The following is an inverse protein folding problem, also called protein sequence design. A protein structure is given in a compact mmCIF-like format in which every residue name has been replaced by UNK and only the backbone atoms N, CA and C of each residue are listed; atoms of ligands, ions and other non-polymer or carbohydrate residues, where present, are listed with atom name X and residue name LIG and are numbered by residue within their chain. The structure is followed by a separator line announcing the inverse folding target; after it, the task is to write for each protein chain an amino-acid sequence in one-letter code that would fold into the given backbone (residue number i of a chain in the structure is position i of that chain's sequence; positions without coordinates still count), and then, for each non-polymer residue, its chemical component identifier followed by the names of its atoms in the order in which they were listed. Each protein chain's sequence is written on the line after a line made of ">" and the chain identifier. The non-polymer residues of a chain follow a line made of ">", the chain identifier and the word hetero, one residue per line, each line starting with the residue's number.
data_IF_173066180728
#
_entry.id   IF_173066180728
#
_cell.length_a   1.000
_cell.length_b   1.000
_cell.length_c   1.000
_cell.angle_alpha   90.00
_cell.angle_beta   90.00
_cell.angle_gamma   90.00
#
_symmetry.space_group_name_H-M   'P 1'
#
loop_
_entity.id
_entity.type
_entity.pdbx_description
1 polymer ?
#
# COMPACT_ATOMS: atom_id res chain seq x y z
N UNK A 1 17.53 11.42 11.77
CA UNK A 1 15.83 11.38 11.81
C UNK A 1 15.32 12.84 11.08
N UNK A 2 15.82 13.97 11.47
CA UNK A 2 15.78 15.45 11.63
C UNK A 2 15.86 15.49 9.73
N UNK A 3 17.07 14.98 9.18
CA UNK A 3 17.11 15.18 7.56
C UNK A 3 15.83 14.15 6.43
N UNK A 4 16.08 13.19 7.42
CA UNK A 4 14.63 12.15 6.68
C UNK A 4 13.23 12.92 6.87
N UNK A 5 13.01 13.06 8.13
CA UNK A 5 11.96 14.00 8.23
C UNK A 5 11.75 15.01 7.76
N UNK A 6 12.50 16.25 7.57
CA UNK A 6 12.29 17.42 6.03
C UNK A 6 12.08 16.28 4.56
N UNK A 7 13.10 15.40 4.63
CA UNK A 7 12.94 15.06 3.00
C UNK A 7 11.38 14.29 2.89
N UNK A 8 11.37 13.35 3.75
CA UNK A 8 9.56 12.89 3.75
C UNK A 8 8.34 14.28 3.49
N UNK A 9 8.68 15.39 3.96
CA UNK A 9 7.68 16.33 3.48
C UNK A 9 7.72 16.98 3.02
N UNK A 10 8.94 17.31 2.17
CA UNK A 10 9.22 17.59 0.95
C UNK A 10 8.37 16.98 -0.32
N UNK A 11 9.10 15.36 0.05
CA UNK A 11 8.83 14.11 -0.76
C UNK A 11 7.09 14.62 -0.91
N UNK A 12 6.15 14.38 0.05
CA UNK A 12 4.52 14.56 -0.02
C UNK A 12 4.28 15.28 -0.48
N UNK A 13 4.91 16.96 -0.68
CA UNK A 13 4.52 17.44 -0.92
C UNK A 13 4.54 17.84 -2.54
N UNK A 14 5.90 17.33 -3.16
CA UNK A 14 6.17 16.94 -4.83
C UNK A 14 4.82 16.74 -5.21
N UNK A 15 4.51 15.45 -4.43
CA UNK A 15 3.55 14.28 -5.14
C UNK A 15 2.39 14.77 -5.19
N UNK A 16 1.63 15.82 -4.47
CA UNK A 16 0.69 16.55 -4.82
C UNK A 16 1.05 17.79 -5.80
N UNK A 17 1.60 18.09 -5.64
CA UNK A 17 2.10 19.40 -6.53
C UNK A 17 2.74 18.91 -8.46
N UNK A 18 2.78 17.63 -8.05
CA UNK A 18 3.21 16.93 -9.70
C UNK A 18 3.07 15.96 -9.87
N UNK A 19 1.35 15.77 -9.82
CA UNK A 19 1.06 14.34 -10.27
C UNK A 19 1.15 13.24 -10.95
N UNK A 20 1.36 14.02 -12.43
CA UNK A 20 1.68 12.91 -13.33
C UNK A 20 2.91 12.73 -13.03
N UNK A 21 4.22 13.39 -12.73
CA UNK A 21 5.38 12.21 -12.36
C UNK A 21 4.97 11.37 -11.57
N UNK A 22 4.59 11.78 -10.29
CA UNK A 22 4.24 10.92 -9.18
C UNK A 22 4.03 9.58 -9.66
N UNK A 23 2.59 9.55 -10.40
CA UNK A 23 1.63 8.34 -10.55
C UNK A 23 3.02 7.82 -11.55
N UNK A 24 3.61 8.31 -12.68
CA UNK A 24 4.61 7.34 -13.30
C UNK A 24 5.72 6.45 -12.53
N UNK A 25 6.22 7.41 -11.40
CA UNK A 25 7.32 7.25 -10.52
C UNK A 25 6.23 5.73 -9.59
N UNK A 26 5.34 5.78 -9.11
CA UNK A 26 4.80 4.92 -8.63
C UNK A 26 4.16 4.12 -9.15
N UNK A 27 3.71 3.64 -10.27
CA UNK A 27 3.61 2.79 -11.02
C UNK A 27 4.57 2.31 -11.33
N UNK A 28 6.39 2.70 -12.08
CA UNK A 28 7.21 1.88 -12.14
C UNK A 28 7.61 1.35 -11.16
N UNK A 29 7.86 1.62 -9.57
CA UNK A 29 8.13 1.37 -8.63
C UNK A 29 7.67 0.35 -8.28
N UNK A 30 6.17 0.60 -8.23
CA UNK A 30 5.13 -0.75 -8.22
C UNK A 30 5.45 -2.19 -9.19
N UNK A 31 5.77 -1.77 -10.38
CA UNK A 31 6.07 -2.88 -11.47
C UNK A 31 7.60 -3.12 -10.91
N UNK A 32 8.65 -2.60 -10.38
CA UNK A 32 9.70 -3.01 -10.05
C UNK A 32 10.08 -4.40 -8.70
N UNK A 33 8.55 -3.46 -8.02
CA UNK A 33 8.61 -4.58 -6.34
C UNK A 33 8.33 -5.52 -7.08
N UNK A 34 7.20 -6.05 -8.03
CA UNK A 34 6.95 -7.02 -8.35
C UNK A 34 7.96 -8.21 -9.03
N UNK A 35 9.12 -7.66 -9.88
CA UNK A 35 9.90 -8.31 -10.29
C UNK A 35 10.64 -8.62 -8.96
N UNK A 36 10.89 -7.56 -8.32
CA UNK A 36 11.83 -8.15 -7.16
C UNK A 36 11.77 -8.95 -5.68
N UNK A 37 10.26 -8.86 -5.74
CA UNK A 37 9.42 -9.89 -5.04
C UNK A 37 9.33 -10.82 -5.43
N UNK A 38 9.08 -11.41 -7.08
CA UNK A 38 8.74 -12.60 -7.51
C UNK A 38 10.47 -13.30 -7.42
N UNK A 39 11.61 -12.60 -7.53
CA UNK A 39 12.59 -13.20 -7.73
C UNK A 39 13.06 -13.55 -6.45
N UNK A 40 12.69 -12.62 -5.42
CA UNK A 40 13.44 -13.18 -3.89
C UNK A 40 11.93 -14.34 -3.41
N UNK A 41 11.03 -14.47 -3.68
CA UNK A 41 10.00 -14.97 -3.55
C UNK A 41 10.95 -16.94 -3.77
N UNK A 42 11.36 -16.69 -5.16
CA UNK A 42 11.62 -17.92 -5.73
C UNK A 42 13.32 -18.63 -5.12
N UNK A 43 13.92 -17.26 -5.17
CA UNK A 43 15.10 -17.76 -4.03
C UNK A 43 14.48 -18.32 -2.81
N UNK A 44 13.95 -18.14 -1.59
CA UNK A 44 13.22 -18.54 -1.00
C UNK A 44 12.88 -19.38 -0.78
N UNK A 45 12.09 -19.66 -2.07
CA UNK A 45 11.12 -21.15 -2.14
C UNK A 45 12.04 -22.30 -2.15
N UNK A 46 13.39 -21.55 -3.19
CA UNK A 46 14.29 -22.99 -3.59
C UNK A 46 15.10 -23.45 -2.28
N UNK A 47 15.48 -22.06 -1.46
CA UNK A 47 16.05 -22.14 -0.08
C UNK A 47 15.30 -22.96 0.88
N UNK A 48 14.76 -23.11 0.92
CA UNK A 48 13.77 -23.90 1.97
C UNK A 48 12.94 -24.65 1.63
N UNK A 49 13.20 -25.39 0.61
CA UNK A 49 12.53 -26.98 0.08
C UNK A 49 11.90 -28.03 0.55
N UNK A 50 12.60 -27.96 2.29
CA UNK A 50 12.08 -28.71 3.11
C UNK A 50 10.67 -28.05 3.83
N UNK A 51 10.07 -27.31 3.61
CA UNK A 51 8.66 -26.60 4.40
C UNK A 51 7.78 -27.16 3.69
N UNK A 52 7.05 -27.32 4.42
CA UNK A 52 5.69 -27.77 3.48
C UNK A 52 4.82 -27.02 2.18
N UNK A 53 5.17 -25.36 2.63
CA UNK A 53 4.74 -24.49 1.92
C UNK A 53 5.31 -24.42 0.53
N UNK A 54 6.76 -24.90 0.81
CA UNK A 54 7.08 -24.52 -0.37
C UNK A 54 7.08 -24.20 -1.24
N UNK A 55 6.20 -24.97 -1.88
CA UNK A 55 5.62 -25.21 -3.09
C UNK A 55 4.10 -23.86 -4.02
N UNK A 56 3.96 -23.77 -2.80
CA UNK A 56 2.83 -22.38 -3.29
C UNK A 56 3.87 -21.22 -3.09
N UNK A 57 4.95 -20.90 -2.35
CA UNK A 57 5.64 -19.82 -2.46
C UNK A 57 6.68 -19.66 -3.39
N UNK A 58 7.09 -21.11 -4.50
CA UNK A 58 7.21 -20.88 -5.71
C UNK A 58 6.49 -20.58 -6.62
N UNK A 59 5.15 -20.94 -6.57
CA UNK A 59 4.54 -20.38 -7.28
C UNK A 59 3.73 -18.81 -7.47
N UNK A 60 3.86 -18.33 -6.28
CA UNK A 60 3.90 -17.23 -5.77
C UNK A 60 4.81 -16.25 -6.60
N UNK A 61 5.95 -16.97 -6.71
CA UNK A 61 7.57 -16.31 -6.95
C UNK A 61 6.98 -16.01 -8.25
N UNK A 62 7.20 -17.12 -8.75
CA UNK A 62 6.32 -17.09 -10.41
C UNK A 62 5.67 -15.74 -11.15
N UNK A 63 4.42 -16.28 -10.24
CA UNK A 63 3.43 -15.20 -10.62
C UNK A 63 3.74 -13.92 -10.63
N UNK A 64 4.34 -13.24 -9.36
CA UNK A 64 4.61 -12.13 -9.02
C UNK A 64 5.84 -11.58 -10.14
N UNK A 65 6.59 -12.68 -10.20
CA UNK A 65 7.85 -12.46 -11.41
C UNK A 65 7.19 -12.07 -12.73
N UNK A 66 5.97 -12.99 -13.29
CA UNK A 66 5.22 -12.67 -14.73
C UNK A 66 4.82 -11.14 -14.31
N UNK A 67 4.30 -11.03 -13.19
CA UNK A 67 3.06 -9.96 -13.39
C UNK A 67 4.18 -8.87 -13.80
N UNK A 68 5.43 -8.65 -12.90
CA UNK A 68 6.05 -7.67 -12.93
C UNK A 68 6.80 -7.47 -14.55
N UNK A 69 7.17 -8.57 -14.70
CA UNK A 69 7.58 -9.13 -16.66
C UNK A 69 6.84 -7.99 -17.49
N UNK A 70 5.58 -8.47 -17.15
CA UNK A 70 4.28 -8.07 -18.39
C UNK A 70 3.97 -6.54 -18.15
N UNK A 71 4.18 -6.08 -16.68
CA UNK A 71 4.39 -4.63 -16.27
C UNK A 71 5.32 -3.52 -16.68
N UNK A 72 6.42 -3.83 -16.72
CA UNK A 72 7.78 -3.26 -17.42
C UNK A 72 7.62 -3.56 -18.91
N UNK A 73 7.31 -4.38 -19.10
CA UNK A 73 6.98 -4.83 -21.06
C UNK A 73 5.75 -3.70 -21.45
N UNK A 74 4.77 -3.34 -20.40
CA UNK A 74 4.12 -2.83 -21.06
C UNK A 74 3.31 -1.30 -20.99
N UNK A 75 2.47 -0.55 -21.74
CA UNK A 75 2.68 1.13 -21.79
C UNK A 75 2.20 1.19 -20.68
N UNK A 76 3.10 2.81 -20.34
CA UNK A 76 2.42 3.07 -18.88
C UNK A 76 1.21 3.18 -18.56
N UNK A 77 0.12 3.46 -19.62
CA UNK A 77 -1.21 3.66 -18.96
C UNK A 77 -2.32 2.28 -18.64
N UNK A 78 -1.43 0.88 -19.06
CA UNK A 78 -1.65 0.00 -19.07
C UNK A 78 -1.28 -0.64 -17.36
N UNK A 79 0.05 -0.05 -17.23
CA UNK A 79 0.85 0.19 -15.58
C UNK A 79 0.09 0.60 -14.72
N UNK A 80 -0.64 1.59 -14.83
CA UNK A 80 -1.89 2.85 -14.14
C UNK A 80 -2.82 1.44 -13.67
N UNK A 81 -3.65 1.48 -14.92
CA UNK A 81 -4.66 0.53 -15.24
C UNK A 81 -4.58 -0.36 -14.09
N UNK A 82 -3.65 -1.54 -14.24
CA UNK A 82 -3.31 -2.39 -12.90
C UNK A 82 -3.00 -2.31 -11.72
N UNK A 83 -2.05 -1.37 -11.55
CA UNK A 83 -2.11 -0.90 -10.35
C UNK A 83 -3.71 -0.13 -9.48
N UNK A 84 -4.30 0.34 -10.35
CA UNK A 84 -5.66 1.29 -9.66
C UNK A 84 -6.46 -0.37 -9.85
N UNK A 85 -6.38 -1.37 -10.04
CA UNK A 85 -7.01 -2.89 -10.14
C UNK A 85 -6.46 -3.17 -8.94
N UNK A 86 -5.54 -3.62 -8.60
CA UNK A 86 -4.64 -3.94 -7.33
C UNK A 86 -5.00 -3.21 -6.25
N UNK A 87 -5.44 -1.63 -6.26
CA UNK A 87 -5.86 -0.68 -5.35
C UNK A 87 -7.18 -1.25 -5.25
N UNK A 88 -8.11 -1.51 -5.90
CA UNK A 88 -9.77 -1.53 -5.85
C UNK A 88 -10.07 -3.07 -5.11
N UNK A 89 -8.70 -4.21 -6.05
CA UNK A 89 -9.05 -5.01 -5.49
C UNK A 89 -8.44 -5.15 -4.03
N UNK A 90 -7.52 -4.81 -3.75
CA UNK A 90 -7.06 -4.51 -1.90
C UNK A 90 -8.47 -4.11 -1.47
N UNK A 91 -9.06 -2.84 -1.66
CA UNK A 91 -10.30 -2.30 -1.00
C UNK A 91 -11.73 -3.07 -0.86
N UNK A 92 -11.90 -4.22 -1.77
CA UNK A 92 -12.73 -5.13 -1.46
C UNK A 92 -12.88 -6.23 -0.56
N UNK A 93 -11.02 -6.34 -0.18
CA UNK A 93 -10.98 -7.39 0.68
C UNK A 93 -11.21 -6.21 2.35
N UNK A 94 -10.54 -5.37 2.17
CA UNK A 94 -10.65 -4.68 3.66
C UNK A 94 -12.30 -4.61 3.54
N UNK A 95 -13.02 -4.34 2.94
CA UNK A 95 -14.91 -3.71 2.97
C UNK A 95 -15.50 -4.98 3.41
N UNK A 96 -14.85 -6.05 2.78
CA UNK A 96 -15.17 -7.65 3.04
C UNK A 96 -14.94 -7.80 4.46
N UNK A 97 -14.11 -7.39 4.89
CA UNK A 97 -13.05 -7.92 6.44
C UNK A 97 -14.02 -7.11 7.18
N UNK A 98 -13.88 -5.57 6.70
CA UNK A 98 -15.03 -4.78 7.79
C UNK A 98 -16.58 -5.19 8.18
N UNK A 99 -17.06 -5.44 7.54
CA UNK A 99 -18.58 -6.37 7.31
C UNK A 99 -18.22 -7.50 8.36
N UNK A 100 -17.25 -7.93 8.38
CA UNK A 100 -16.98 -9.02 9.40
C UNK A 100 -16.58 -8.72 10.47
N UNK A 101 -16.26 -7.40 10.55
CA UNK A 101 -15.74 -7.38 12.19
C UNK A 101 -17.09 -6.53 12.71
N UNK A 102 -17.79 -5.73 11.57
CA UNK A 102 -18.80 -5.15 11.97
C UNK A 102 -19.84 -6.39 12.59
N UNK A 103 -20.18 -7.63 12.22
CA UNK A 103 -20.71 -8.19 12.75
C UNK A 103 -20.17 -8.72 14.21
N UNK A 104 -18.68 -9.20 14.37
CA UNK A 104 -18.04 -9.64 15.58
C UNK A 104 -18.40 -8.36 16.49
N UNK A 105 -18.49 -7.18 16.23
CA UNK A 105 -18.91 -6.15 17.34
C UNK A 105 -20.38 -6.70 17.53
N UNK A 106 -21.14 -6.70 16.90
CA UNK A 106 -22.76 -6.76 17.14
C UNK A 106 -22.62 -8.03 17.79
N UNK A 107 -21.90 -9.05 17.98
CA UNK A 107 -22.27 -10.10 18.81
C UNK A 107 -21.31 -9.36 20.17
N UNK A 108 -20.53 -8.77 20.15
CA UNK A 108 -20.44 -8.25 21.52
C UNK A 108 -21.20 -7.35 22.58
N UNK A 109 -22.02 -7.10 21.94
CA UNK A 109 -23.16 -6.57 22.38
C UNK A 109 -23.26 -4.80 22.35
N UNK A 110 -21.82 -4.28 21.45
CA UNK A 110 -21.32 -2.94 21.34
C UNK A 110 -22.80 -2.47 19.82
N UNK A 111 -23.16 -1.07 20.40
CA UNK A 111 -24.53 -0.70 20.10
C UNK A 111 -23.99 0.28 18.66
N UNK A 112 -22.82 0.40 18.01
CA UNK A 112 -22.53 1.11 16.75
C UNK A 112 -21.94 0.38 16.12
N UNK A 113 -22.34 -0.86 15.88
CA UNK A 113 -21.96 -1.70 14.56
C UNK A 113 -22.40 -1.44 13.50
N UNK A 114 -23.88 -0.77 13.58
CA UNK A 114 -24.31 -0.23 12.33
C UNK A 114 -23.79 0.51 11.32
N UNK A 115 -22.97 1.18 12.23
CA UNK A 115 -21.62 2.31 11.72
C UNK A 115 -20.12 1.51 11.02
N UNK A 116 -19.93 0.47 11.23
CA UNK A 116 -19.31 -0.11 10.59
C UNK A 116 -19.33 -0.96 9.43
N UNK A 117 -21.00 -1.27 9.67
CA UNK A 117 -21.32 -2.28 8.67
C UNK A 117 -21.65 -1.44 6.94
N UNK A 118 -22.31 -0.03 7.53
CA UNK A 118 -22.09 1.08 6.72
C UNK A 118 -20.98 1.65 5.76
N UNK A 119 -19.94 1.94 6.58
CA UNK A 119 -18.35 1.49 6.12
C UNK A 119 -18.22 0.37 5.13
N UNK A 120 -17.97 -0.43 5.79
CA UNK A 120 -17.70 -1.49 4.64
C UNK A 120 -18.21 -2.13 3.85
N UNK A 121 -19.52 -1.60 3.71
CA UNK A 121 -20.87 -1.53 2.13
C UNK A 121 -20.75 -0.15 1.29
N UNK A 122 -19.75 1.12 1.93
CA UNK A 122 -19.36 2.04 1.31
C UNK A 122 -17.78 1.66 0.35
N UNK A 123 -17.08 1.20 1.33
CA UNK A 123 -15.67 0.52 0.97
C UNK A 123 -15.84 -0.56 -0.30
N UNK A 124 -17.21 -1.38 -0.45
CA UNK A 124 -17.24 -2.30 -0.74
C UNK A 124 -17.63 -1.11 -2.76
N UNK A 125 -18.57 -0.34 -2.28
CA UNK A 125 -19.47 0.72 -3.59
C UNK A 125 -18.15 0.91 -4.11
N UNK A 126 -16.90 1.92 -3.25
CA UNK A 126 -15.94 2.43 -3.88
C UNK A 126 -15.11 1.64 -4.31
N UNK A 127 -14.36 0.43 -3.92
CA UNK A 127 -14.04 -0.39 -4.45
C UNK A 127 -14.06 -0.98 -6.34
N UNK A 128 -15.67 -1.11 -6.41
CA UNK A 128 -15.95 -1.63 -7.64
C UNK A 128 -16.02 -0.09 -8.63
N UNK A 129 -16.05 1.34 -8.04
CA UNK A 129 -16.08 2.62 -8.38
C UNK A 129 -13.90 2.48 -9.00
N UNK A 130 -13.68 2.29 -8.03
CA UNK A 130 -12.15 2.43 -8.13
C UNK A 130 -12.09 1.29 -9.80
N UNK A 131 -12.11 0.40 -9.74
CA UNK A 131 -11.61 -0.84 -10.56
C UNK A 131 -12.54 -0.34 -12.22
N UNK A 132 -13.56 0.32 -12.29
CA UNK A 132 -14.40 0.54 -13.08
C UNK A 132 -13.93 1.77 -14.15
N UNK A 133 -13.32 2.93 -12.89
CA UNK A 133 -12.50 4.10 -13.48
C UNK A 133 -11.55 4.34 -12.45
N UNK A 134 -10.14 3.63 -13.19
CA UNK A 134 -8.77 3.46 -12.72
C UNK A 134 -7.96 4.70 -12.21
N UNK A 135 -8.78 6.20 -13.14
CA UNK A 135 -8.03 7.38 -12.47
C UNK A 135 -8.32 7.76 -11.13
N UNK A 136 -9.45 7.52 -10.43
CA UNK A 136 -10.06 7.70 -9.07
C UNK A 136 -9.15 6.50 -8.17
N UNK A 137 -8.76 5.60 -8.50
CA UNK A 137 -8.09 4.61 -7.64
C UNK A 137 -6.65 5.77 -7.51
N UNK A 138 -5.94 5.96 -9.43
CA UNK A 138 -4.81 6.43 -8.70
C UNK A 138 -5.19 7.96 -8.25
N UNK A 139 -5.38 8.51 -8.01
CA UNK A 139 -5.96 9.81 -7.26
C UNK A 139 -6.20 9.09 -5.72
N UNK A 140 -6.67 8.93 -5.07
CA UNK A 140 -6.82 8.04 -3.82
C UNK A 140 -5.43 7.54 -3.66
N UNK A 141 -4.54 6.51 -4.21
CA UNK A 141 -3.30 6.27 -3.99
C UNK A 141 -2.24 7.85 -4.17
N UNK A 142 -2.27 8.36 -4.81
CA UNK A 142 -1.63 9.63 -4.50
C UNK A 142 -2.01 10.34 -3.04
N UNK A 143 -3.14 10.38 -2.93
CA UNK A 143 -3.51 11.62 -1.80
C UNK A 143 -3.42 10.77 -0.57
N UNK A 144 -3.56 9.31 -0.70
CA UNK A 144 -3.12 8.49 0.61
C UNK A 144 -1.38 8.53 1.03
N UNK A 145 -0.45 7.93 -0.13
CA UNK A 145 0.97 7.93 -0.36
C UNK A 145 1.21 9.79 0.57
N UNK A 146 0.97 11.09 -0.18
CA UNK A 146 0.85 12.42 0.41
C UNK A 146 0.95 12.35 1.64
N UNK A 147 -0.36 12.28 2.02
CA UNK A 147 -0.89 12.58 3.56
C UNK A 147 0.16 11.50 4.50
N UNK A 148 0.45 10.34 4.06
CA UNK A 148 1.70 9.18 4.70
C UNK A 148 3.39 9.92 5.12
N UNK A 149 3.51 10.35 3.55
CA UNK A 149 5.04 11.13 3.86
C UNK A 149 4.70 12.11 4.48
N UNK A 150 3.71 13.47 4.96
CA UNK A 150 3.82 14.37 5.34
C UNK A 150 3.48 14.09 7.03
N UNK A 151 3.11 12.71 7.19
CA UNK A 151 2.66 12.41 8.59
C UNK A 151 4.28 11.98 9.16
N UNK A 152 4.98 10.99 8.56
CA UNK A 152 6.29 10.09 8.59
C UNK A 152 7.04 11.36 8.94
N UNK A 153 6.71 12.33 8.28
CA UNK A 153 7.90 13.32 8.15
C UNK A 153 7.98 14.15 9.66
N UNK A 154 6.74 14.79 9.86
CA UNK A 154 6.50 15.42 11.05
C UNK A 154 6.83 14.16 12.35
N UNK A 155 6.47 12.92 12.37
CA UNK A 155 6.71 12.00 13.04
C UNK A 155 8.45 11.85 13.35
N UNK A 156 9.00 11.58 12.41
CA UNK A 156 10.67 11.85 12.54
C UNK A 156 11.36 13.07 13.01
N UNK A 157 10.44 14.19 12.54
CA UNK A 157 11.46 15.39 13.33
C UNK A 157 11.11 15.45 14.57
N UNK A 158 10.00 14.75 15.14
CA UNK A 158 9.56 14.93 16.59
C UNK A 158 10.40 13.97 16.84
N UNK A 159 10.38 12.89 17.12
CA UNK A 159 11.54 11.73 17.09
C UNK A 159 12.76 12.39 17.66
N UNK A 160 13.32 13.08 16.25
CA UNK A 160 14.77 13.41 16.41
C UNK A 160 14.59 14.44 17.79
N UNK A 161 14.38 15.16 18.01
CA UNK A 161 14.24 15.91 18.76
C UNK A 161 13.37 15.30 20.45
N UNK A 162 12.84 14.33 20.75
CA UNK A 162 12.82 13.55 21.61
C UNK A 162 14.13 12.99 21.62
N UNK A 163 14.70 12.03 21.10
CA UNK A 163 16.15 11.59 21.63
C UNK A 163 17.07 12.61 21.69
N UNK A 164 17.10 13.87 21.44
CA UNK A 164 17.93 15.21 21.38
C UNK A 164 17.87 14.92 23.05
N UNK A 165 16.67 15.40 23.29
CA UNK A 165 16.21 15.74 25.12
C UNK A 165 16.48 14.65 25.63
N UNK A 166 16.45 13.11 25.62
CA UNK A 166 16.79 12.05 26.36
C UNK A 166 18.36 12.57 26.37
N UNK A 167 19.30 12.52 25.33
CA UNK A 167 20.90 11.65 25.63
C UNK A 167 21.18 13.39 26.57
N UNK A 168 20.67 14.62 26.23
CA UNK A 168 21.32 15.65 27.22
C UNK A 168 20.49 15.32 28.78
N UNK A 169 19.56 14.13 28.79
CA UNK A 169 19.56 14.59 30.50
C UNK A 169 20.34 13.20 31.02
N UNK A 170 21.14 12.38 30.49
CA UNK A 170 21.74 11.37 30.74
C UNK A 170 23.49 11.42 30.61
N UNK A 171 23.49 12.80 30.47
CA UNK A 171 25.07 13.34 30.12
C UNK A 171 24.90 14.47 31.82
#
# INVERSE_FOLDING_TARGET
>A
MLLLGILFILAGIIVIMSPTPSLIFLTTFFSVSFLVFGIFEIIFSLSNTHTSNWGWYLAGGILDLLVGVILISSNIFTQMGILSFFIGFWLLFKGVSLIGHSFDIKNMGISNWGWLLTLGILEIILSFIIVMFPPIGLAALLIWVSISMLFLGIYYISLSFSVKKIKNNMV
#
